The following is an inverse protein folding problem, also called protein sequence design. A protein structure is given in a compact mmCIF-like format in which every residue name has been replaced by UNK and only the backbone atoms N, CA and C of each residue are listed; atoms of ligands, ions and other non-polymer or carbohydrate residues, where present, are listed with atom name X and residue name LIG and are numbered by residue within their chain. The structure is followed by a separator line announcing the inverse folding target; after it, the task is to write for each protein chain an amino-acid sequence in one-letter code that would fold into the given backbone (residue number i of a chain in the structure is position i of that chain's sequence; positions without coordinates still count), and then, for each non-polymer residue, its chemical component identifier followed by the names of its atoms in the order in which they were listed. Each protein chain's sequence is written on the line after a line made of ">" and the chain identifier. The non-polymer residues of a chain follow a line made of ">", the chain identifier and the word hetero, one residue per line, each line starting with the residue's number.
data_IF_524911888366
#
_entry.id   IF_524911888366
#
_cell.length_a   1.000
_cell.length_b   1.000
_cell.length_c   1.000
_cell.angle_alpha   90.00
_cell.angle_beta   90.00
_cell.angle_gamma   90.00
#
_symmetry.space_group_name_H-M   'P 1'
#
loop_
_entity.id
_entity.type
_entity.pdbx_description
1 polymer ?
#
# COMPACT_ATOMS: atom_id res chain seq x y z
N UNK A 1 -27.24 112.60 23.54
CA UNK A 1 -26.22 113.15 22.72
C UNK A 1 -25.60 111.98 21.95
N UNK A 2 -25.76 111.72 20.62
CA UNK A 2 -25.56 110.66 19.79
C UNK A 2 -24.30 110.88 18.98
N UNK A 3 -23.48 110.23 19.74
CA UNK A 3 -21.93 110.24 19.10
C UNK A 3 -21.53 109.33 17.62
N UNK A 4 -21.37 110.30 16.52
CA UNK A 4 -20.83 109.41 14.96
C UNK A 4 -19.53 109.82 14.82
N UNK A 5 -19.09 108.21 14.19
CA UNK A 5 -17.44 108.07 13.83
C UNK A 5 -17.99 108.23 12.52
N UNK A 6 -17.20 108.78 11.78
CA UNK A 6 -17.07 108.67 10.45
C UNK A 6 -16.22 107.62 9.99
N UNK A 7 -15.14 107.22 10.80
CA UNK A 7 -13.99 106.56 10.23
C UNK A 7 -14.22 104.93 10.02
N UNK A 8 -15.53 104.99 10.75
CA UNK A 8 -15.92 103.51 10.83
C UNK A 8 -16.39 103.19 9.62
N UNK A 9 -17.30 104.29 8.89
CA UNK A 9 -17.97 104.16 7.01
C UNK A 9 -17.47 105.08 6.51
N UNK A 10 -16.34 104.61 5.39
CA UNK A 10 -15.87 105.67 4.74
C UNK A 10 -16.66 106.11 3.13
N UNK A 11 -17.67 105.29 3.27
CA UNK A 11 -18.86 105.44 2.02
C UNK A 11 -19.74 106.50 2.69
N UNK A 12 -19.40 106.97 3.83
CA UNK A 12 -20.58 108.09 4.09
C UNK A 12 -20.11 109.32 4.28
N UNK A 13 -21.03 110.16 3.55
CA UNK A 13 -20.64 111.78 3.60
C UNK A 13 -21.61 112.23 4.30
N UNK A 14 -21.12 113.73 4.80
CA UNK A 14 -21.76 114.58 5.65
C UNK A 14 -21.73 115.89 4.51
N UNK A 15 -23.30 116.13 4.22
CA UNK A 15 -23.38 117.54 3.59
C UNK A 15 -23.80 118.36 4.45
N UNK A 16 -23.35 119.31 4.67
CA UNK A 16 -24.26 121.00 5.16
C UNK A 16 -24.85 121.16 4.17
N UNK A 17 -26.24 121.56 5.04
CA UNK A 17 -27.68 122.29 4.45
C UNK A 17 -28.01 123.08 5.15
N UNK A 18 -27.84 124.51 4.85
CA UNK A 18 -28.37 126.02 5.62
C UNK A 18 -29.62 126.01 5.20
N UNK A 19 -30.59 125.98 6.17
CA UNK A 19 -32.27 126.25 6.32
C UNK A 19 -32.47 126.71 7.30
N UNK A 20 -33.63 127.25 7.12
CA UNK A 20 -34.34 128.71 8.22
C UNK A 20 -33.26 128.95 9.16
N UNK A 21 -32.09 129.28 8.91
CA UNK A 21 -30.85 130.67 9.30
C UNK A 21 -30.50 129.30 9.94
N UNK A 22 -30.20 128.47 9.90
CA UNK A 22 -29.64 127.37 10.85
C UNK A 22 -28.28 126.16 9.79
N UNK A 23 -27.51 125.54 10.27
CA UNK A 23 -26.94 124.35 9.69
C UNK A 23 -27.64 123.13 9.86
N UNK A 24 -27.87 122.52 9.11
CA UNK A 24 -28.57 121.07 9.41
C UNK A 24 -27.22 120.28 8.57
N UNK A 25 -26.99 119.55 9.01
CA UNK A 25 -25.79 118.07 8.39
C UNK A 25 -26.33 117.16 8.81
N UNK A 26 -26.64 116.45 7.09
CA UNK A 26 -27.73 115.09 6.90
C UNK A 26 -26.04 114.22 6.27
N UNK A 27 -26.64 112.86 6.89
CA UNK A 27 -25.08 111.42 6.83
C UNK A 27 -26.03 111.27 5.13
N UNK A 28 -25.04 111.09 4.40
CA UNK A 28 -25.82 110.30 3.14
C UNK A 28 -24.63 109.60 2.63
N UNK A 29 -25.44 107.98 2.25
CA UNK A 29 -24.67 107.59 1.73
C UNK A 29 -24.69 107.42 0.16
N UNK A 30 -24.06 107.59 -0.84
CA UNK A 30 -23.61 107.41 -2.32
C UNK A 30 -23.27 106.18 -2.89
N UNK A 31 -23.66 105.67 -3.45
CA UNK A 31 -23.56 104.27 -3.87
C UNK A 31 -23.27 104.62 -6.01
N UNK A 32 -23.92 105.15 -6.43
CA UNK A 32 -24.03 105.57 -7.37
C UNK A 32 -24.21 107.03 -7.87
N UNK A 33 -24.37 107.81 -9.15
CA UNK A 33 -24.32 109.05 -9.11
C UNK A 33 -24.92 110.11 -9.36
N UNK A 34 -26.63 109.21 -9.14
CA UNK A 34 -27.93 109.00 -9.39
C UNK A 34 -28.71 108.89 -7.78
N UNK A 35 -28.28 107.96 -7.76
CA UNK A 35 -28.70 107.30 -6.00
C UNK A 35 -28.44 107.80 -4.34
N UNK A 36 -29.05 108.97 -4.06
CA UNK A 36 -28.44 109.31 -2.97
C UNK A 36 -29.51 109.65 -1.85
N UNK A 37 -29.34 108.21 -0.89
CA UNK A 37 -29.89 108.15 0.31
C UNK A 37 -29.61 108.42 1.23
N UNK A 38 -30.68 109.81 2.15
CA UNK A 38 -30.33 110.38 3.19
C UNK A 38 -30.42 109.48 4.27
N UNK A 39 -29.62 109.14 5.43
CA UNK A 39 -29.57 108.06 6.34
C UNK A 39 -29.99 108.63 7.54
N UNK A 40 -29.22 109.80 7.85
CA UNK A 40 -29.70 110.55 9.26
C UNK A 40 -29.42 111.81 9.42
N UNK A 41 -30.48 112.70 9.86
CA UNK A 41 -29.80 114.15 10.07
C UNK A 41 -29.02 114.10 11.61
N UNK A 42 -28.27 115.00 11.46
CA UNK A 42 -27.10 114.86 12.46
C UNK A 42 -27.20 116.86 13.24
N UNK A 43 -27.77 116.78 14.34
CA UNK A 43 -27.44 118.29 14.73
C UNK A 43 -26.51 118.60 15.65
N UNK A 44 -25.40 118.89 15.28
CA UNK A 44 -23.90 119.23 15.61
C UNK A 44 -23.99 120.47 16.90
N UNK A 45 -25.17 120.64 17.31
CA UNK A 45 -25.72 121.32 18.94
C UNK A 45 -25.37 120.48 20.13
N UNK A 46 -26.45 118.94 19.49
CA UNK A 46 -26.86 118.24 20.07
C UNK A 46 -25.90 117.01 20.11
N UNK A 47 -25.18 116.84 19.01
CA UNK A 47 -24.41 115.04 18.53
C UNK A 47 -23.19 115.86 18.61
N UNK A 48 -22.42 114.58 18.83
CA UNK A 48 -21.19 114.83 18.56
C UNK A 48 -20.76 114.12 17.19
N UNK A 49 -20.11 114.64 16.43
CA UNK A 49 -19.74 113.95 15.34
C UNK A 49 -17.38 113.94 15.57
N UNK A 50 -17.50 112.29 14.96
CA UNK A 50 -16.02 112.81 15.57
C UNK A 50 -14.83 112.10 14.27
N UNK A 51 -13.71 112.48 13.81
CA UNK A 51 -13.32 111.91 12.56
C UNK A 51 -12.29 111.56 12.76
N UNK A 52 -11.30 110.53 12.91
CA UNK A 52 -10.14 109.76 13.55
C UNK A 52 -9.81 110.36 14.87
N UNK A 53 -11.06 110.31 15.72
CA UNK A 53 -10.51 110.61 17.35
C UNK A 53 -10.72 112.51 17.54
N UNK A 54 -10.69 113.11 16.80
CA UNK A 54 -11.35 114.57 16.43
C UNK A 54 -12.23 114.82 16.59
N UNK A 55 -13.43 115.79 17.64
CA UNK A 55 -14.21 116.36 17.59
C UNK A 55 -14.68 117.30 16.55
N UNK A 56 -15.63 117.15 15.14
CA UNK A 56 -15.51 118.15 14.11
C UNK A 56 -16.89 119.04 14.84
N UNK A 57 -16.18 120.25 15.05
CA UNK A 57 -17.37 121.52 15.46
C UNK A 57 -18.32 122.22 14.33
N UNK A 58 -19.66 122.43 14.44
CA UNK A 58 -20.44 123.12 14.00
C UNK A 58 -19.60 124.69 12.96
N UNK A 59 -18.74 124.72 13.50
CA UNK A 59 -17.81 126.16 13.41
C UNK A 59 -16.68 125.99 12.44
N UNK A 60 -16.67 124.50 12.09
CA UNK A 60 -15.91 124.06 11.09
C UNK A 60 -15.98 123.47 9.58
N UNK A 61 -17.23 123.18 9.52
CA UNK A 61 -18.29 123.40 8.47
C UNK A 61 -19.02 124.56 8.29
N UNK A 62 -18.93 125.58 8.79
CA UNK A 62 -19.72 127.12 8.74
C UNK A 62 -18.00 127.24 8.21
N UNK A 63 -17.00 127.55 8.77
CA UNK A 63 -15.71 127.88 7.77
C UNK A 63 -15.48 127.45 5.97
N UNK A 64 -16.01 126.14 6.39
CA UNK A 64 -15.47 125.14 5.00
C UNK A 64 -16.24 125.87 4.08
N UNK A 65 -18.10 126.18 4.23
CA UNK A 65 -19.07 126.57 3.33
C UNK A 65 -18.94 127.97 3.41
N UNK A 66 -18.25 128.83 3.94
CA UNK A 66 -18.06 129.90 3.68
C UNK A 66 -16.28 130.04 2.68
N UNK A 67 -15.71 129.22 2.74
CA UNK A 67 -13.93 129.27 2.16
C UNK A 67 -14.27 128.84 0.88
N UNK A 68 -15.33 128.19 0.59
CA UNK A 68 -15.41 127.15 -1.11
C UNK A 68 -16.55 128.90 -1.50
N UNK A 69 -15.69 129.94 -2.18
CA UNK A 69 -16.52 130.53 -2.98
C UNK A 69 -17.23 130.16 -3.93
N UNK A 70 -17.91 129.27 -3.45
CA UNK A 70 -19.20 128.72 -4.87
C UNK A 70 -20.55 129.29 -4.43
N UNK A 71 -20.29 130.26 -4.75
CA UNK A 71 -21.88 131.22 -4.96
C UNK A 71 -23.09 130.56 -5.94
N UNK A 72 -23.38 128.93 -5.25
CA UNK A 72 -24.46 128.88 -6.01
C UNK A 72 -25.28 128.13 -5.61
N UNK A 73 -26.16 128.59 -5.77
CA UNK A 73 -28.23 129.20 -5.29
C UNK A 73 -28.69 127.47 -5.08
N UNK A 74 -28.34 126.77 -6.20
CA UNK A 74 -28.18 125.05 -6.06
C UNK A 74 -27.22 123.86 -5.52
N UNK A 75 -26.50 124.46 -5.53
CA UNK A 75 -25.35 123.37 -5.14
C UNK A 75 -24.93 122.57 -3.51
N UNK A 76 -24.72 121.26 -4.07
CA UNK A 76 -24.58 120.29 -2.57
C UNK A 76 -23.26 120.06 -2.78
N UNK A 77 -22.58 120.49 -1.10
CA UNK A 77 -21.23 119.37 -0.52
C UNK A 77 -21.48 118.52 -0.24
N UNK A 78 -20.11 117.51 -0.36
CA UNK A 78 -20.58 116.27 0.23
C UNK A 78 -18.82 115.95 0.46
N UNK A 79 -18.59 115.77 2.31
CA UNK A 79 -17.66 115.60 2.53
C UNK A 79 -17.51 114.53 3.78
N UNK A 80 -16.32 113.14 3.16
CA UNK A 80 -16.06 112.04 3.79
C UNK A 80 -14.99 111.83 4.74
N UNK A 81 -14.76 111.29 5.63
CA UNK A 81 -13.94 111.23 6.56
C UNK A 81 -12.14 111.29 6.42
N UNK A 82 -11.80 110.51 4.69
CA UNK A 82 -10.84 111.07 4.23
C UNK A 82 -10.27 111.97 3.93
N UNK A 83 -11.53 113.35 4.22
CA UNK A 83 -11.31 114.68 3.28
C UNK A 83 -12.02 114.94 2.05
N UNK A 84 -12.51 113.85 1.12
CA UNK A 84 -12.58 113.76 0.14
C UNK A 84 -13.78 114.67 0.05
N UNK A 85 -13.89 115.76 -1.36
CA UNK A 85 -15.20 116.61 -1.62
C UNK A 85 -15.67 115.94 -2.33
N UNK A 86 -16.87 116.24 -2.50
CA UNK A 86 -17.78 116.36 -3.80
C UNK A 86 -18.49 117.40 -4.00
N UNK A 87 -18.76 118.05 -5.33
CA UNK A 87 -19.65 118.93 -5.44
C UNK A 87 -20.90 118.62 -5.88
N UNK A 88 -22.08 118.59 -5.48
CA UNK A 88 -23.59 118.37 -7.00
C UNK A 88 -24.46 119.61 -7.48
N UNK A 89 -24.24 119.79 -8.58
CA UNK A 89 -24.71 121.19 -8.80
C UNK A 89 -25.58 120.69 -10.13
N UNK A 90 -27.03 121.11 -10.32
CA UNK A 90 -27.91 120.56 -11.25
C UNK A 90 -28.40 118.73 -11.00
N UNK A 91 -28.44 118.38 -9.68
CA UNK A 91 -28.27 116.65 -10.09
C UNK A 91 -27.27 116.16 -10.44
N UNK A 92 -26.16 116.47 -11.03
CA UNK A 92 -25.01 115.54 -11.28
C UNK A 92 -23.49 115.91 -10.15
N UNK A 93 -23.43 114.72 -10.03
CA UNK A 93 -22.18 114.67 -8.71
C UNK A 93 -20.81 115.13 -9.20
N UNK A 94 -20.26 115.69 -9.11
CA UNK A 94 -18.87 116.37 -9.95
C UNK A 94 -17.54 115.58 -8.68
N UNK A 95 -16.44 114.92 -9.01
CA UNK A 95 -15.79 114.54 -7.96
C UNK A 95 -14.73 115.66 -8.42
N UNK A 96 -13.96 116.91 -7.98
CA UNK A 96 -13.14 117.57 -8.65
C UNK A 96 -11.93 116.92 -8.68
N UNK A 97 -11.36 117.34 -10.13
CA UNK A 97 -10.24 116.61 -11.05
C UNK A 97 -9.20 117.02 -9.79
N UNK A 98 -8.84 116.26 -9.70
CA UNK A 98 -6.88 116.68 -8.48
C UNK A 98 -7.51 117.90 -7.59
N UNK A 99 -6.75 117.08 -5.97
CA UNK A 99 -6.17 117.87 -5.14
C UNK A 99 -7.19 118.94 -4.23
N UNK A 100 -8.57 119.28 -3.71
CA UNK A 100 -9.18 119.36 -2.49
C UNK A 100 -9.06 118.38 -2.04
N UNK A 101 -8.16 118.14 -1.03
CA UNK A 101 -8.25 117.14 -0.05
C UNK A 101 -8.40 118.49 1.52
N UNK A 102 -9.68 118.04 1.88
CA UNK A 102 -10.44 119.04 3.36
C UNK A 102 -9.61 118.04 3.96
N UNK A 103 -7.85 118.98 4.86
CA UNK A 103 -7.12 118.52 5.59
C UNK A 103 -7.40 118.99 7.16
N UNK A 104 -8.45 117.47 8.03
CA UNK A 104 -8.96 117.87 8.74
C UNK A 104 -7.87 117.95 10.01
N UNK A 105 -6.09 118.36 9.77
CA UNK A 105 -5.64 118.24 10.82
C UNK A 105 -5.45 119.87 10.45
N UNK A 106 -5.90 121.00 10.43
CA UNK A 106 -5.47 122.48 10.51
C UNK A 106 -5.85 122.77 11.96
N UNK A 107 -5.01 122.75 13.23
CA UNK A 107 -4.67 124.05 14.13
C UNK A 107 -3.36 124.52 13.86
N UNK A 108 -3.35 126.55 12.79
CA UNK A 108 -2.63 127.20 13.42
C UNK A 108 -1.53 127.30 12.07
N UNK A 109 -1.54 128.41 11.07
CA UNK A 109 -0.64 128.66 10.60
C UNK A 109 0.95 129.39 11.29
N UNK A 110 2.25 128.35 11.07
CA UNK A 110 3.71 128.54 11.42
C UNK A 110 4.24 128.31 10.26
N UNK A 111 5.14 129.77 10.25
CA UNK A 111 5.76 130.03 9.26
C UNK A 111 7.52 130.26 10.07
N UNK A 112 8.05 129.66 10.18
CA UNK A 112 9.85 129.96 10.57
C UNK A 112 10.75 129.59 9.41
N UNK A 113 10.95 131.05 9.50
CA UNK A 113 12.44 131.54 8.85
C UNK A 113 13.69 130.58 8.78
N UNK A 114 14.57 129.93 7.72
CA UNK A 114 15.75 130.24 7.52
C UNK A 114 15.73 128.64 7.72
N UNK A 115 15.36 127.84 5.95
CA UNK A 115 16.03 126.95 5.30
C UNK A 115 17.16 126.62 4.94
N UNK A 116 17.95 126.43 5.72
CA UNK A 116 19.82 126.37 5.40
C UNK A 116 20.35 125.25 5.90
N UNK A 117 20.16 125.08 7.40
CA UNK A 117 21.01 123.90 8.42
C UNK A 117 20.18 122.72 8.25
N UNK A 118 18.80 122.54 8.03
CA UNK A 118 17.93 121.36 7.74
C UNK A 118 18.32 120.22 6.74
N UNK A 119 18.30 121.21 5.40
CA UNK A 119 18.45 120.12 3.87
C UNK A 119 20.13 119.57 4.41
N UNK A 120 20.73 120.19 4.76
CA UNK A 120 22.24 119.92 5.10
C UNK A 120 22.51 118.41 5.98
N UNK A 121 21.57 118.33 7.64
CA UNK A 121 21.02 117.58 8.05
C UNK A 121 20.28 116.16 7.34
N UNK A 122 19.13 116.47 6.33
CA UNK A 122 18.94 115.33 5.43
C UNK A 122 19.43 114.80 4.82
N UNK A 123 20.58 115.74 3.80
CA UNK A 123 21.04 115.21 2.91
C UNK A 123 22.44 113.84 3.34
N UNK A 124 22.93 114.65 4.92
CA UNK A 124 23.60 113.54 5.52
C UNK A 124 23.25 112.32 5.81
N UNK A 125 21.75 111.89 6.37
CA UNK A 125 21.06 111.24 6.66
C UNK A 125 20.96 110.59 5.39
N UNK A 126 19.92 110.88 4.12
CA UNK A 126 19.91 110.30 2.96
C UNK A 126 21.66 109.50 2.41
N UNK A 127 22.71 110.32 2.96
CA UNK A 127 23.92 110.22 2.31
C UNK A 127 24.04 108.17 3.38
N UNK A 128 23.81 108.52 4.31
CA UNK A 128 23.83 107.65 5.56
C UNK A 128 23.18 106.35 4.83
N UNK A 129 21.78 106.65 4.76
CA UNK A 129 21.00 105.77 4.44
C UNK A 129 21.32 104.85 3.07
N UNK A 130 22.15 105.87 2.25
CA UNK A 130 22.42 104.92 0.65
C UNK A 130 23.63 104.19 1.31
N UNK A 131 24.86 104.87 1.56
CA UNK A 131 25.72 103.93 2.32
C UNK A 131 25.84 102.45 3.26
N UNK A 132 24.52 102.45 3.95
CA UNK A 132 24.42 101.84 4.84
C UNK A 132 22.81 100.66 3.94
N UNK A 133 22.54 100.84 2.78
CA UNK A 133 21.68 100.05 1.38
C UNK A 133 22.79 99.92 0.59
N UNK A 134 24.04 100.49 0.73
CA UNK A 134 25.00 99.60 -0.46
C UNK A 134 26.23 98.61 0.49
N UNK A 135 26.00 98.84 1.62
CA UNK A 135 26.47 97.76 2.58
C UNK A 135 25.61 96.56 2.46
N UNK A 136 24.16 96.75 2.69
CA UNK A 136 23.07 95.60 2.81
C UNK A 136 23.34 95.07 1.10
N UNK A 137 23.58 96.04 -0.03
CA UNK A 137 23.52 95.38 -1.19
C UNK A 137 24.88 94.65 -1.44
N UNK A 138 26.09 94.79 -0.43
CA UNK A 138 26.86 93.99 -1.06
C UNK A 138 26.73 92.66 0.01
N UNK A 139 26.05 92.89 1.35
CA UNK A 139 26.38 92.05 1.94
C UNK A 139 25.17 90.76 1.07
N UNK A 140 24.12 91.19 0.68
CA UNK A 140 22.94 90.54 0.09
C UNK A 140 23.90 89.62 -1.15
N UNK A 141 24.60 90.19 -1.67
CA UNK A 141 25.92 89.72 -2.68
C UNK A 141 26.30 88.55 -2.50
N UNK A 142 26.90 89.11 -1.23
CA UNK A 142 28.27 87.79 -0.76
C UNK A 142 27.52 86.50 -0.32
N UNK A 143 25.41 86.67 0.20
CA UNK A 143 24.75 85.67 0.49
C UNK A 143 24.43 85.13 -0.74
N UNK A 144 24.44 85.99 -1.61
CA UNK A 144 23.69 84.96 -3.18
C UNK A 144 25.12 84.53 -3.40
N UNK A 145 26.18 84.97 -3.82
CA UNK A 145 27.33 84.17 -4.39
C UNK A 145 27.78 82.54 -3.20
N UNK A 146 27.24 83.14 -1.97
CA UNK A 146 27.70 81.82 -0.90
C UNK A 146 25.97 80.74 -1.28
N UNK A 147 25.00 81.23 -1.57
CA UNK A 147 23.71 80.01 -1.74
C UNK A 147 24.11 79.45 -3.24
N UNK A 148 24.51 80.72 -4.12
CA UNK A 148 24.82 80.27 -5.65
C UNK A 148 25.82 79.01 -5.29
N UNK A 149 27.12 79.02 -4.67
CA UNK A 149 28.20 78.34 -4.13
C UNK A 149 27.00 76.84 -3.46
N UNK A 150 26.50 76.83 -2.80
CA UNK A 150 26.01 75.83 -1.90
C UNK A 150 25.07 75.39 -3.17
N UNK A 151 24.20 75.92 -3.81
CA UNK A 151 23.01 75.31 -4.94
C UNK A 151 23.85 74.93 -5.71
N UNK A 152 25.22 75.44 -6.41
CA UNK A 152 26.13 74.37 -7.35
C UNK A 152 26.47 73.28 -6.49
N UNK A 153 27.00 73.11 -5.27
CA UNK A 153 27.34 71.99 -4.47
C UNK A 153 26.22 71.21 -4.48
N UNK A 154 24.70 71.36 -4.20
CA UNK A 154 24.16 70.12 -3.74
C UNK A 154 23.46 69.26 -5.10
N UNK A 155 23.71 70.64 -6.19
CA UNK A 155 23.26 69.97 -7.63
C UNK A 155 24.30 69.28 -8.03
N UNK A 156 25.41 69.03 -7.90
CA UNK A 156 26.70 67.79 -8.05
C UNK A 156 26.72 66.80 -7.42
N UNK A 157 26.31 66.81 -6.03
CA UNK A 157 25.58 65.66 -4.97
C UNK A 157 24.45 65.00 -4.82
N UNK A 158 23.43 65.93 -5.91
CA UNK A 158 21.86 64.74 -6.56
C UNK A 158 22.60 64.53 -7.72
N UNK A 159 23.70 64.61 -8.45
CA UNK A 159 24.07 63.88 -9.50
C UNK A 159 25.03 62.87 -9.26
N UNK A 160 25.76 62.70 -8.57
CA UNK A 160 26.55 61.60 -7.65
C UNK A 160 25.28 60.99 -7.19
N UNK A 161 24.14 61.09 -6.50
CA UNK A 161 22.97 59.97 -5.84
C UNK A 161 22.24 59.63 -6.96
N UNK A 162 21.98 60.07 -8.26
CA UNK A 162 21.60 60.04 -9.38
C UNK A 162 22.42 59.03 -9.70
N UNK A 163 23.68 59.02 -10.18
CA UNK A 163 24.61 57.36 -10.45
C UNK A 163 24.11 56.20 -9.67
N UNK A 164 24.44 56.66 -7.96
CA UNK A 164 24.19 55.88 -7.25
C UNK A 164 22.67 54.69 -7.43
N UNK A 165 21.53 55.89 -7.36
CA UNK A 165 20.63 55.09 -7.75
C UNK A 165 20.56 54.22 -8.63
N UNK A 166 21.47 54.85 -9.65
CA UNK A 166 21.03 54.09 -11.17
C UNK A 166 22.16 52.57 -10.99
N UNK A 167 23.06 52.53 -10.42
CA UNK A 167 23.83 51.45 -9.90
C UNK A 167 22.92 50.28 -8.94
N UNK A 168 22.73 50.79 -8.00
CA UNK A 168 21.79 50.02 -6.90
C UNK A 168 20.43 49.54 -7.73
N UNK A 169 19.40 50.45 -8.56
CA UNK A 169 19.12 49.37 -9.61
C UNK A 169 19.12 48.52 -10.76
N UNK A 170 20.39 48.43 -11.06
CA UNK A 170 21.21 47.59 -11.52
C UNK A 170 21.25 45.85 -11.08
N UNK A 171 22.01 46.59 -10.13
CA UNK A 171 22.55 45.34 -8.80
C UNK A 171 21.05 44.52 -8.46
N UNK A 172 19.81 45.56 -8.22
CA UNK A 172 18.18 45.11 -7.28
C UNK A 172 17.70 44.37 -8.87
N UNK A 173 18.10 44.61 -10.00
CA UNK A 173 17.44 44.21 -11.38
C UNK A 173 17.90 42.62 -11.60
N UNK A 174 19.24 42.37 -11.61
CA UNK A 174 20.60 41.30 -11.51
C UNK A 174 20.52 40.22 -10.01
N UNK A 175 19.69 41.14 -8.72
CA UNK A 175 19.39 40.03 -7.80
C UNK A 175 18.29 39.20 -8.20
N UNK A 176 17.14 40.34 -8.49
CA UNK A 176 15.98 39.77 -9.22
C UNK A 176 15.85 38.62 -9.99
N UNK A 177 16.67 39.04 -11.35
CA UNK A 177 16.63 37.80 -12.32
C UNK A 177 17.56 36.41 -11.21
N UNK A 178 18.55 36.54 -10.73
CA UNK A 178 18.94 35.56 -10.06
C UNK A 178 17.74 34.66 -8.86
N UNK A 179 17.41 35.71 -7.84
CA UNK A 179 16.36 34.80 -7.74
C UNK A 179 15.21 34.04 -8.06
N UNK A 180 14.76 34.72 -9.41
CA UNK A 180 13.52 33.79 -10.29
C UNK A 180 14.35 32.62 -11.11
N UNK A 181 15.55 32.75 -11.10
CA UNK A 181 16.34 31.51 -11.47
C UNK A 181 16.40 30.38 -10.60
N UNK A 182 16.66 30.42 -9.33
CA UNK A 182 16.62 29.95 -8.48
C UNK A 182 15.35 29.13 -8.41
N UNK A 183 14.36 30.19 -7.98
CA UNK A 183 12.91 29.74 -7.69
C UNK A 183 12.72 28.77 -8.67
N UNK A 184 12.73 28.82 -9.60
CA UNK A 184 12.64 27.74 -11.34
C UNK A 184 13.66 26.56 -10.97
N UNK A 185 15.02 26.52 -10.38
CA UNK A 185 15.51 25.34 -9.75
C UNK A 185 15.15 24.45 -9.08
N UNK A 186 14.46 25.29 -7.93
CA UNK A 186 13.92 24.34 -6.74
C UNK A 186 12.90 23.57 -6.95
N UNK A 187 11.64 24.64 -8.17
CA UNK A 187 10.63 24.05 -8.39
C UNK A 187 10.66 23.16 -9.36
N UNK A 188 11.78 22.86 -10.05
CA UNK A 188 12.25 21.74 -10.34
C UNK A 188 12.34 20.58 -10.02
N UNK A 189 13.75 21.17 -9.23
CA UNK A 189 14.31 19.88 -8.24
C UNK A 189 12.72 19.21 -7.21
N UNK A 190 11.94 19.92 -6.55
CA UNK A 190 10.83 19.25 -5.95
C UNK A 190 10.05 18.21 -7.08
N UNK A 191 10.28 18.89 -8.49
CA UNK A 191 9.14 17.85 -9.06
C UNK A 191 9.65 16.45 -9.74
N UNK A 192 10.95 16.87 -8.96
CA UNK A 192 11.77 15.17 -9.71
C UNK A 192 11.28 14.54 -7.99
N UNK A 193 11.80 15.05 -7.43
CA UNK A 193 11.74 14.65 -5.95
C UNK A 193 10.06 13.99 -5.44
N UNK A 194 9.46 14.44 -6.51
CA UNK A 194 7.51 13.82 -6.49
C UNK A 194 7.61 13.01 -7.33
N UNK A 195 8.44 13.21 -7.96
CA UNK A 195 8.73 11.66 -9.73
C UNK A 195 9.31 10.62 -8.78
N UNK A 196 10.94 10.76 -7.78
CA UNK A 196 11.14 9.75 -7.14
C UNK A 196 10.41 9.42 -6.20
N UNK A 197 9.25 9.77 -5.50
CA UNK A 197 8.69 9.48 -4.07
C UNK A 197 7.57 8.44 -5.12
N UNK A 198 7.53 8.88 -5.75
CA UNK A 198 6.14 7.78 -6.55
C UNK A 198 6.39 6.43 -7.10
N UNK A 199 8.05 6.28 -7.68
CA UNK A 199 8.57 5.23 -8.39
C UNK A 199 9.26 4.49 -6.94
N UNK A 200 9.46 5.19 -5.81
CA UNK A 200 9.85 4.63 -4.73
C UNK A 200 8.71 3.85 -4.05
N UNK A 201 7.25 4.51 -4.20
CA UNK A 201 5.99 3.86 -3.66
C UNK A 201 5.56 2.74 -4.48
N UNK A 202 5.90 2.48 -5.42
CA UNK A 202 5.89 1.59 -6.72
C UNK A 202 6.79 0.21 -6.54
N UNK A 203 7.88 0.59 -6.34
CA UNK A 203 8.96 -0.65 -5.89
C UNK A 203 8.66 -1.01 -4.39
N UNK A 204 7.99 -0.20 -3.55
CA UNK A 204 7.95 -0.81 -2.18
C UNK A 204 6.30 -1.63 -2.07
N UNK A 205 5.21 -1.43 -3.38
CA UNK A 205 4.42 -2.08 -3.41
C UNK A 205 4.99 -3.61 -4.28
N UNK A 206 5.58 -3.72 -5.00
CA UNK A 206 6.11 -4.85 -5.82
C UNK A 206 6.79 -5.48 -4.66
N UNK A 207 7.66 -4.92 -3.64
CA UNK A 207 8.58 -5.51 -2.55
C UNK A 207 7.71 -6.16 -1.97
N UNK A 208 6.25 -5.49 -1.57
CA UNK A 208 4.94 -6.44 -0.93
C UNK A 208 4.84 -7.71 -1.76
N UNK A 209 4.10 -7.42 -2.67
CA UNK A 209 3.80 -8.43 -3.67
C UNK A 209 4.54 -9.79 -3.66
N UNK A 210 6.08 -9.43 -4.18
CA UNK A 210 7.04 -10.17 -3.56
C UNK A 210 7.05 -11.29 -2.52
N UNK A 211 7.06 -10.27 -1.36
CA UNK A 211 7.23 -11.15 -0.20
C UNK A 211 5.98 -11.98 0.10
N UNK A 212 4.83 -11.54 -0.40
CA UNK A 212 3.67 -12.75 -0.16
C UNK A 212 3.54 -13.69 -0.45
N UNK A 213 4.23 -13.30 -2.21
CA UNK A 213 4.48 -14.47 -3.39
C UNK A 213 5.29 -15.61 -2.66
N UNK A 214 6.17 -15.04 -1.92
CA UNK A 214 7.75 -15.79 -1.31
C UNK A 214 6.79 -16.88 0.00
N UNK A 215 6.50 -16.20 0.35
CA UNK A 215 5.98 -16.55 1.73
C UNK A 215 4.90 -17.89 1.00
N UNK A 216 3.76 -17.92 0.37
CA UNK A 216 3.18 -18.67 -0.61
C UNK A 216 3.81 -19.93 -0.71
N UNK A 217 4.69 -19.86 -2.09
CA UNK A 217 5.57 -20.64 -2.42
C UNK A 217 6.61 -21.44 -1.48
N UNK A 218 6.64 -20.99 -0.05
CA UNK A 218 7.44 -21.37 1.05
C UNK A 218 6.66 -22.52 1.89
N UNK A 219 5.13 -21.72 1.98
CA UNK A 219 4.27 -22.90 2.29
C UNK A 219 3.98 -24.28 1.50
N UNK A 220 3.66 -24.18 0.08
CA UNK A 220 3.57 -24.68 -0.76
C UNK A 220 4.70 -25.97 -0.51
N UNK A 221 5.96 -25.42 -0.90
CA UNK A 221 7.29 -26.15 -0.63
C UNK A 221 7.53 -27.06 0.36
N UNK A 222 7.14 -26.47 1.96
CA UNK A 222 6.62 -27.44 2.97
C UNK A 222 5.41 -28.43 2.87
N UNK A 223 4.51 -28.16 2.21
CA UNK A 223 3.48 -29.33 2.01
C UNK A 223 3.55 -30.32 1.17
N UNK A 224 3.99 -30.18 0.00
CA UNK A 224 5.09 -30.82 -1.20
C UNK A 224 6.29 -32.23 -0.20
N UNK A 225 6.96 -31.48 0.46
CA UNK A 225 7.95 -32.17 1.43
C UNK A 225 7.13 -32.76 2.80
N UNK A 226 6.44 -32.66 2.97
CA UNK A 226 5.17 -33.33 4.17
C UNK A 226 4.90 -34.65 3.32
N UNK A 227 4.45 -34.52 1.94
CA UNK A 227 3.61 -35.28 1.05
C UNK A 227 5.00 -36.84 0.80
N UNK A 228 5.97 -36.07 0.53
CA UNK A 228 7.34 -36.62 -0.08
C UNK A 228 7.37 -37.80 1.09
N UNK A 229 7.80 -37.18 2.38
CA UNK A 229 8.11 -38.09 3.60
C UNK A 229 7.00 -38.69 4.36
N UNK A 230 5.83 -38.94 3.88
CA UNK A 230 4.61 -39.32 4.46
C UNK A 230 4.52 -40.47 3.25
N UNK A 231 5.54 -40.36 1.84
CA UNK A 231 5.22 -41.21 1.25
C UNK A 231 6.47 -42.43 1.14
N UNK A 232 7.51 -42.21 1.74
CA UNK A 232 8.74 -42.30 1.79
C UNK A 232 8.66 -43.57 3.12
N UNK A 233 8.19 -42.96 4.25
CA UNK A 233 7.18 -43.55 5.21
C UNK A 233 6.78 -45.25 5.02
N UNK A 234 5.74 -44.44 3.97
CA UNK A 234 4.79 -45.63 3.34
C UNK A 234 5.51 -46.49 2.66
N UNK A 235 6.19 -46.44 2.03
CA UNK A 235 6.96 -46.96 1.06
C UNK A 235 8.10 -47.62 1.58
N UNK A 236 9.03 -47.33 2.86
CA UNK A 236 9.47 -48.30 4.07
C UNK A 236 8.51 -49.38 4.34
N UNK A 237 7.23 -48.58 5.26
CA UNK A 237 7.00 -49.73 5.62
C UNK A 237 6.43 -51.12 4.49
N UNK A 238 6.02 -50.97 3.39
CA UNK A 238 5.86 -51.91 2.98
C UNK A 238 7.19 -52.67 2.65
N UNK A 239 8.11 -52.21 1.98
CA UNK A 239 9.64 -52.78 2.05
C UNK A 239 9.70 -53.75 3.19
N UNK A 240 9.53 -53.10 4.70
CA UNK A 240 9.51 -54.23 5.72
C UNK A 240 8.93 -55.07 5.52
N UNK A 241 7.49 -55.18 5.10
CA UNK A 241 6.35 -56.35 4.96
C UNK A 241 6.95 -57.06 4.01
N UNK A 242 7.25 -56.62 3.06
CA UNK A 242 7.84 -57.61 1.64
C UNK A 242 8.77 -58.54 1.97
N UNK A 243 9.84 -58.01 2.85
CA UNK A 243 10.80 -58.45 3.85
C UNK A 243 10.36 -59.62 4.64
N UNK A 244 9.88 -58.86 4.97
CA UNK A 244 9.29 -60.16 6.50
C UNK A 244 8.62 -61.55 5.63
N UNK A 245 7.71 -60.90 4.86
CA UNK A 245 7.02 -62.44 3.74
C UNK A 245 8.40 -63.17 3.08
N UNK A 246 9.04 -62.07 2.68
CA UNK A 246 10.43 -63.29 1.72
C UNK A 246 10.88 -64.53 3.11
N UNK A 247 11.38 -63.83 4.20
CA UNK A 247 11.66 -64.39 4.98
C UNK A 247 10.89 -65.16 5.58
N UNK A 248 9.70 -65.63 5.57
CA UNK A 248 8.83 -66.52 5.86
C UNK A 248 9.09 -67.62 5.01
N UNK A 249 8.43 -66.84 3.66
CA UNK A 249 8.43 -67.80 1.77
C UNK A 249 9.68 -68.94 2.14
N UNK A 250 10.66 -68.20 2.37
CA UNK A 250 12.41 -68.90 2.41
C UNK A 250 12.12 -69.87 3.38
N UNK A 251 11.66 -69.96 5.22
CA UNK A 251 11.28 -70.56 5.73
C UNK A 251 10.78 -71.79 5.38
N UNK A 252 9.14 -71.43 4.71
CA UNK A 252 8.41 -72.55 4.13
C UNK A 252 9.23 -73.13 3.35
N UNK A 253 9.51 -72.69 2.19
CA UNK A 253 10.55 -73.59 1.38
C UNK A 253 11.65 -74.49 1.95
N UNK A 254 12.64 -73.89 3.08
CA UNK A 254 13.37 -74.80 3.18
C UNK A 254 12.96 -76.30 4.34
N UNK A 255 11.63 -75.91 4.64
CA UNK A 255 10.86 -76.92 5.65
C UNK A 255 10.54 -78.02 4.51
N UNK A 256 9.54 -77.70 3.50
CA UNK A 256 9.01 -78.37 2.44
C UNK A 256 10.19 -79.28 1.90
N UNK A 257 11.38 -78.86 1.59
CA UNK A 257 12.89 -79.32 1.29
C UNK A 257 13.35 -80.57 2.09
N UNK A 258 13.05 -79.97 3.41
CA UNK A 258 13.73 -80.93 4.04
C UNK A 258 12.47 -82.29 4.14
N UNK A 259 11.44 -81.65 4.34
CA UNK A 259 10.09 -82.65 4.26
C UNK A 259 10.71 -84.12 3.03
N UNK A 260 10.37 -83.34 1.63
CA UNK A 260 10.53 -83.80 0.50
C UNK A 260 11.70 -84.98 0.43
N UNK A 261 13.12 -84.44 0.89
CA UNK A 261 14.23 -85.14 1.29
C UNK A 261 13.89 -86.74 1.85
N UNK A 262 13.15 -86.46 3.04
CA UNK A 262 13.10 -87.47 3.71
C UNK A 262 11.43 -88.29 3.61
N UNK A 263 10.91 -87.57 2.90
CA UNK A 263 9.61 -88.89 1.98
C UNK A 263 10.36 -89.19 0.61
N UNK A 264 11.55 -89.17 0.09
CA UNK A 264 12.24 -89.29 -0.74
C UNK A 264 13.42 -90.54 -0.38
N UNK A 265 14.19 -90.36 1.17
CA UNK A 265 14.71 -91.71 1.73
C UNK A 265 14.14 -92.79 1.82
N UNK A 266 12.62 -92.23 2.39
CA UNK A 266 11.20 -93.56 2.54
C UNK A 266 11.18 -93.83 1.64
N UNK A 267 10.77 -93.54 0.90
CA UNK A 267 10.28 -94.33 -0.80
C UNK A 267 11.61 -95.26 -1.37
N UNK A 268 13.05 -94.87 -1.17
CA UNK A 268 13.99 -95.64 -1.33
C UNK A 268 14.31 -96.77 -0.31
N UNK A 269 14.14 -96.23 0.57
CA UNK A 269 14.28 -97.66 1.57
C UNK A 269 12.96 -98.78 1.26
N UNK A 270 11.77 -98.23 1.25
CA UNK A 270 10.18 -98.88 0.57
C UNK A 270 10.35 -99.83 -0.81
N UNK A 271 11.54 -99.19 -1.80
CA UNK A 271 11.67 -100.01 -2.75
C UNK A 271 12.70 -100.52 -2.66
N UNK A 272 13.76 -101.13 -1.57
CA UNK A 272 14.85 -102.08 -1.33
C UNK A 272 14.26 -103.02 -0.88
N UNK A 273 12.95 -102.82 0.23
CA UNK A 273 12.35 -104.17 1.04
C UNK A 273 11.45 -104.50 -0.40
N UNK A 274 10.86 -103.74 -1.20
CA UNK A 274 9.82 -104.37 -2.09
C UNK A 274 10.71 -105.11 -3.01
N UNK A 275 12.08 -105.07 -3.44
CA UNK A 275 12.83 -106.08 -4.06
C UNK A 275 13.01 -107.23 -3.51
N UNK A 276 13.62 -106.90 -1.94
CA UNK A 276 14.18 -108.20 -1.27
C UNK A 276 13.03 -108.82 -1.34
N UNK A 277 11.49 -108.33 -0.71
CA UNK A 277 10.41 -109.59 -1.06
C UNK A 277 10.08 -109.91 -1.91
N UNK A 278 10.28 -109.03 -3.30
CA UNK A 278 10.00 -110.32 -4.63
C UNK A 278 11.18 -111.53 -4.93
N UNK A 279 12.63 -110.80 -4.30
CA UNK A 279 13.52 -111.95 -4.63
C UNK A 279 13.35 -113.17 -4.09
N UNK A 280 12.71 -113.02 -1.85
CA UNK A 280 12.17 -114.23 -1.16
C UNK A 280 10.77 -114.73 -2.18
N UNK A 281 9.64 -114.27 -2.47
CA UNK A 281 8.67 -114.85 -3.61
C UNK A 281 9.34 -115.84 -4.68
N UNK A 282 10.67 -115.12 -5.52
CA UNK A 282 11.17 -115.80 -6.34
C UNK A 282 11.94 -117.19 -6.10
N UNK A 283 12.48 -117.18 -4.75
CA UNK A 283 12.84 -118.55 -3.79
C UNK A 283 11.73 -119.33 -3.75
N UNK A 284 10.80 -119.03 -2.55
CA UNK A 284 9.77 -119.69 -2.29
C UNK A 284 8.57 -120.31 -3.40
N UNK A 285 8.94 -119.25 -4.26
CA UNK A 285 8.23 -120.44 -6.22
C UNK A 285 9.04 -121.61 -6.39
N UNK A 286 10.61 -121.32 -6.55
CA UNK A 286 11.21 -122.33 -6.98
C UNK A 286 11.01 -123.75 -5.65
N UNK A 287 11.31 -123.19 -4.34
CA UNK A 287 11.04 -124.04 -3.34
C UNK A 287 9.69 -125.07 -3.70
N UNK A 288 8.65 -124.17 -4.02
CA UNK A 288 7.57 -125.09 -3.83
C UNK A 288 7.31 -125.69 -5.71
N UNK A 289 8.12 -125.67 -6.19
CA UNK A 289 8.19 -125.96 -7.82
C UNK A 289 9.11 -127.30 -7.32
N UNK A 290 9.68 -127.46 -6.66
CA UNK A 290 10.94 -128.52 -6.46
C UNK A 290 10.12 -129.55 -5.67
N UNK A 291 8.97 -129.07 -4.38
CA UNK A 291 8.43 -129.64 -3.72
C UNK A 291 7.35 -130.41 -4.63
N UNK A 292 6.55 -129.89 -5.52
CA UNK A 292 5.48 -130.46 -6.43
C UNK A 292 6.47 -131.46 -7.25
N UNK A 293 7.62 -131.55 -7.72
CA UNK A 293 8.58 -131.91 -8.64
C UNK A 293 8.66 -133.55 -7.37
N UNK A 294 8.86 -133.43 -6.37
CA UNK A 294 8.98 -134.80 -5.43
C UNK A 294 8.26 -135.16 -5.38
N UNK A 295 6.76 -134.63 -5.22
CA UNK A 295 5.24 -135.33 -5.31
C UNK A 295 5.08 -135.92 -6.07
N UNK A 296 5.54 -135.84 -7.26
CA UNK A 296 4.70 -136.15 -8.73
C UNK A 296 5.98 -137.60 -8.57
N UNK A 297 7.29 -137.84 -8.56
CA UNK A 297 7.83 -138.36 -8.10
C UNK A 297 7.23 -139.76 -7.21
N UNK A 298 7.60 -139.27 -6.16
CA UNK A 298 6.58 -140.29 -4.72
C UNK A 298 5.31 -140.41 -5.68
N UNK A 299 4.43 -139.84 -6.27
CA UNK A 299 3.37 -140.39 -6.77
C UNK A 299 3.35 -141.85 -7.29
N UNK A 300 4.14 -141.43 -8.76
CA UNK A 300 4.97 -142.17 -10.10
C UNK A 300 5.24 -143.50 -9.17
N UNK A 301 5.79 -143.61 -8.29
CA UNK A 301 6.91 -144.33 -7.20
C UNK A 301 5.58 -145.49 -6.57
N UNK A 302 4.81 -144.74 -5.95
CA UNK A 302 3.91 -145.48 -5.41
C UNK A 302 2.77 -146.05 -6.46
N UNK A 303 2.19 -145.64 -7.19
CA UNK A 303 1.91 -146.33 -8.51
C UNK A 303 2.32 -147.91 -8.94
N UNK A 304 3.98 -147.28 -9.38
CA UNK A 304 4.31 -148.48 -9.63
C UNK A 304 4.58 -149.89 -8.58
N UNK A 305 4.86 -149.39 -7.05
CA UNK A 305 4.90 -150.22 -5.87
C UNK A 305 3.39 -151.14 -5.81
N UNK A 306 2.38 -150.42 -6.24
CA UNK A 306 0.95 -150.43 -6.45
C UNK A 306 0.74 -152.03 -7.46
N UNK A 307 1.29 -150.90 -8.63
CA UNK A 307 1.13 -152.46 -9.29
C UNK A 307 2.03 -153.49 -9.32
N UNK A 308 3.09 -153.86 -8.94
CA UNK A 308 3.88 -154.63 -8.86
C UNK A 308 3.16 -155.75 -7.99
N UNK A 309 3.06 -155.04 -6.66
CA UNK A 309 2.32 -156.01 -5.56
C UNK A 309 0.97 -156.11 -6.01
N UNK A 310 0.12 -155.27 -7.17
CA UNK A 310 -1.18 -156.17 -7.61
C UNK A 310 -0.43 -157.54 -8.50
N UNK A 311 0.34 -157.21 -9.26
CA UNK A 311 0.84 -158.40 -9.91
C UNK A 311 1.26 -159.74 -9.00
N UNK A 312 1.66 -159.49 -7.69
CA UNK A 312 2.47 -160.50 -6.96
C UNK A 312 1.44 -160.86 -6.26
N UNK A 313 0.26 -160.82 -5.78
CA UNK A 313 -0.32 -160.93 -5.51
C UNK A 313 -1.88 -161.93 -6.07
N UNK A 314 -1.50 -161.75 -7.64
CA UNK A 314 -2.42 -162.30 -9.01
C UNK A 314 -1.57 -163.35 -9.32
N UNK A 315 -0.44 -163.38 -8.82
CA UNK A 315 0.80 -164.27 -8.91
C UNK A 315 0.72 -165.53 -7.96
N UNK A 316 0.19 -165.19 -6.40
CA UNK A 316 0.28 -165.90 -5.20
C UNK A 316 -1.48 -166.57 -5.62
N UNK A 317 -2.15 -165.70 -5.84
CA UNK A 317 -3.96 -166.18 -6.34
C UNK A 317 -3.61 -167.24 -7.25
N UNK A 318 -3.47 -166.93 -8.69
CA UNK A 318 -3.03 -167.99 -9.56
C UNK A 318 -2.27 -169.43 -9.03
N UNK A 319 -1.06 -169.42 -7.70
CA UNK A 319 -0.75 -170.53 -7.19
C UNK A 319 -1.63 -171.01 -5.92
N UNK A 320 -2.36 -170.33 -5.51
CA UNK A 320 -2.92 -170.78 -4.73
C UNK A 320 -4.55 -171.63 -5.36
N UNK A 321 -4.91 -171.13 -6.21
CA UNK A 321 -5.94 -171.80 -7.15
C UNK A 321 -5.11 -173.13 -7.75
N UNK A 322 -3.78 -173.50 -8.06
CA UNK A 322 -3.44 -174.57 -8.48
C UNK A 322 -3.14 -175.54 -7.12
N UNK A 323 -3.02 -174.68 -6.27
CA UNK A 323 -2.86 -175.91 -5.22
C UNK A 323 -4.03 -176.43 -4.80
N UNK A 324 -4.77 -175.75 -4.71
CA UNK A 324 -6.28 -176.19 -4.73
C UNK A 324 -7.08 -176.95 -5.23
N UNK A 325 -6.75 -176.85 -7.09
CA UNK A 325 -6.91 -178.01 -8.10
C UNK A 325 -6.05 -179.35 -7.00
N UNK A 326 -4.88 -179.39 -7.47
CA UNK A 326 -4.08 -180.43 -6.76
C UNK A 326 -4.55 -180.99 -5.56
N UNK A 327 -4.75 -180.39 -4.57
CA UNK A 327 -5.65 -180.80 -3.31
C UNK A 327 -7.29 -181.94 -3.70
N UNK A 328 -8.07 -181.30 -4.51
CA UNK A 328 -9.01 -181.65 -4.76
C UNK A 328 -8.28 -182.92 -5.69
N UNK A 329 -7.69 -182.79 -6.73
CA UNK A 329 -6.95 -184.19 -6.80
C UNK A 329 -6.66 -185.65 -6.37
N UNK A 330 -5.84 -184.97 -4.87
CA UNK A 330 -5.48 -186.15 -4.03
C UNK A 330 -6.86 -186.34 -3.18
N UNK A 331 -7.49 -185.25 -3.11
CA UNK A 331 -9.19 -185.85 -2.11
C UNK A 331 -10.20 -187.11 -3.48
N UNK A 332 -9.39 -186.60 -4.48
CA UNK A 332 -10.50 -187.62 -5.57
C UNK A 332 -9.78 -188.91 -5.55
N UNK A 333 -8.04 -189.21 -5.30
CA UNK A 333 -7.39 -190.42 -5.17
C UNK A 333 -7.55 -191.05 -3.97
N UNK A 334 -7.49 -190.21 -2.96
CA UNK A 334 -8.06 -190.70 -1.47
C UNK A 334 -9.22 -191.58 -1.42
N UNK A 335 -10.40 -190.84 -1.91
CA UNK A 335 -11.58 -191.48 -2.29
C UNK A 335 -11.59 -192.57 -3.27
N UNK A 336 -11.15 -192.48 -3.93
CA UNK A 336 -10.69 -194.25 -5.25
C UNK A 336 -10.06 -194.83 -4.42
N UNK A 337 -8.87 -194.90 -3.66
CA UNK A 337 -8.12 -195.77 -2.66
C UNK A 337 -8.66 -196.19 -2.10
N UNK A 338 -9.52 -195.30 -1.28
CA UNK A 338 -10.86 -195.99 -0.19
C UNK A 338 -11.66 -196.72 -0.50
N UNK A 339 -12.24 -196.68 -1.66
CA UNK A 339 -12.90 -197.33 -2.44
C UNK A 339 -12.54 -198.75 -2.52
N UNK A 340 -11.20 -198.69 -2.98
CA UNK A 340 -10.10 -199.82 -3.51
C UNK A 340 -10.20 -200.41 -2.42
N UNK A 341 -9.75 -200.12 -1.46
CA UNK A 341 -9.66 -200.76 0.22
C UNK A 341 -10.61 -201.36 0.42
N UNK A 342 -12.04 -200.29 0.41
CA UNK A 342 -13.19 -201.33 0.73
C UNK A 342 -13.45 -202.20 -0.29
N UNK A 343 -13.84 -202.43 -1.19
CA UNK A 343 -13.72 -203.59 -2.22
C UNK A 343 -12.52 -204.81 -2.14
N UNK A 344 -11.13 -204.04 -1.52
CA UNK A 344 -10.73 -205.52 -0.82
C UNK A 344 -10.71 -206.08 0.12
N UNK A 345 -11.13 -205.19 0.96
CA UNK A 345 -11.95 -205.89 2.27
C UNK A 345 -12.72 -206.32 2.53
N UNK A 346 -13.73 -206.22 1.26
CA UNK A 346 -14.97 -207.18 0.98
C UNK A 346 -14.44 -208.17 0.13
N UNK A 347 -13.57 -208.36 -0.75
CA UNK A 347 -12.91 -209.49 -1.42
C UNK A 347 -12.02 -210.57 -0.23
N UNK A 348 -11.81 -209.97 0.67
CA UNK A 348 -10.94 -210.46 2.10
C UNK A 348 -11.82 -210.93 2.66
N UNK A 349 -13.02 -210.53 3.24
CA UNK A 349 -13.74 -211.14 3.97
C UNK A 349 -14.71 -211.81 2.69
N UNK A 350 -15.08 -212.02 1.66
CA UNK A 350 -15.50 -213.33 1.10
C UNK A 350 -14.49 -214.53 0.77
N UNK A 351 -13.08 -214.18 0.71
CA UNK A 351 -12.04 -215.47 0.82
C UNK A 351 -12.26 -215.44 2.22
N UNK A 352 -12.29 -214.99 3.11
CA UNK A 352 -12.19 -215.43 4.35
C UNK A 352 -13.65 -215.93 4.67
N UNK A 353 -14.61 -215.89 3.99
CA UNK A 353 -15.62 -216.85 4.52
C UNK A 353 -15.79 -217.83 3.39
N UNK A 354 -15.39 -218.10 2.05
CA UNK A 354 -14.45 -219.05 1.29
C UNK A 354 -14.25 -219.86 2.29
N UNK A 355 -12.76 -219.66 2.96
CA UNK A 355 -11.84 -220.53 3.63
C UNK A 355 -12.44 -221.49 4.65
N UNK A 356 -13.97 -220.19 5.34
CA UNK A 356 -14.85 -220.93 6.73
C UNK A 356 -15.21 -221.96 5.88
N UNK A 357 -16.01 -222.00 4.67
CA UNK A 357 -16.83 -223.33 3.76
C UNK A 357 -15.61 -224.03 3.94
N UNK A 358 -14.45 -223.88 3.18
CA UNK A 358 -13.36 -224.47 2.82
C UNK A 358 -13.23 -225.63 4.21
N UNK A 359 -13.16 -225.02 5.24
CA UNK A 359 -12.88 -225.65 6.79
C UNK A 359 -13.67 -226.58 7.43
N UNK A 360 -14.84 -226.29 7.11
CA UNK A 360 -15.99 -226.76 7.38
C UNK A 360 -16.25 -227.77 6.29
N UNK A 361 -16.00 -228.54 5.19
CA UNK A 361 -15.90 -229.55 4.01
C UNK A 361 -15.22 -230.50 3.96
N UNK A 362 -13.93 -230.00 5.14
CA UNK A 362 -12.90 -230.99 5.09
C UNK A 362 -12.81 -231.83 6.95
N UNK A 363 -14.28 -232.13 7.66
CA UNK A 363 -14.46 -232.55 9.05
C UNK A 363 -15.46 -233.62 8.53
N UNK A 364 -15.42 -234.14 7.23
CA UNK A 364 -15.81 -235.54 7.21
C UNK A 364 -15.36 -236.31 6.11
#
# INVERSE_FOLDING_TARGET
>A
MVVYNLDETPDVFIAPYYYNDEFVYNRTVIKEEENRKQIHSINLRSDKLVIYGSEVKESMFKTLYESLIIRLKNGWIFVNCNGACYVCVGGKTYRPIHNIIFDWSSFGVIVPTSMNDMLKKQVEELEKAVENSKQQIELAKIEVESTKASLKASNDEIKELKKVQNELGLKVQKANEKVALTDFEVELYKIELESCRKELDEILDDLCYCKDEKAKMEVELNKMRDQFLSEISNSNKRNGDLEMKSKLLENELSSVRSELHSSKEQLECSNKNAKELEDQLCMVNKDLSSVQSELHIMQDRLLSEISTSNNRNHYLEMKSKTLENQLSLMQSELYSMQNQLKFSDKNVKELEEQLSSFKKNLKT
#
